data_IF_856859736780
#
_entry.id   IF_856859736780
#
_cell.length_a   1.000
_cell.length_b   1.000
_cell.length_c   1.000
_cell.angle_alpha   90.00
_cell.angle_beta   90.00
_cell.angle_gamma   90.00
#
_symmetry.space_group_name_H-M   'P 1'
#
loop_
_entity.id
_entity.type
_entity.pdbx_description
1 polymer ?
#
# COMPACT_ATOMS: atom_id res chain seq x y z
N UNK A 1 -4.02 30.20 -29.37
CA UNK A 1 -2.77 29.03 -28.65
C UNK A 1 -1.60 28.89 -29.64
N UNK A 2 -0.85 29.69 -30.46
CA UNK A 2 0.45 29.49 -30.83
C UNK A 2 0.76 30.19 -30.12
N UNK A 3 2.52 29.59 -29.29
CA UNK A 3 2.85 30.22 -29.05
C UNK A 3 3.58 29.94 -27.26
N UNK A 4 2.30 29.06 -26.77
CA UNK A 4 2.66 28.24 -25.15
C UNK A 4 3.95 27.08 -25.48
N UNK A 5 5.08 27.62 -25.12
CA UNK A 5 6.14 27.11 -25.35
C UNK A 5 6.27 26.40 -23.69
N UNK A 6 4.81 24.53 -23.78
CA UNK A 6 5.11 24.42 -22.23
C UNK A 6 6.37 23.45 -21.62
N UNK A 7 7.15 23.51 -22.43
CA UNK A 7 8.76 23.09 -21.70
C UNK A 7 9.63 24.46 -21.19
N UNK A 8 9.59 25.85 -21.55
CA UNK A 8 9.88 26.33 -21.06
C UNK A 8 9.16 26.78 -19.54
N UNK A 9 7.62 26.93 -20.16
CA UNK A 9 7.22 26.95 -18.98
C UNK A 9 7.11 26.41 -17.70
N UNK A 10 6.66 25.11 -17.94
CA UNK A 10 7.44 24.04 -16.70
C UNK A 10 8.56 24.34 -15.95
N UNK A 11 9.99 24.72 -16.78
CA UNK A 11 11.27 25.36 -16.62
C UNK A 11 11.37 26.54 -15.68
N UNK A 12 10.32 27.40 -16.07
CA UNK A 12 10.02 28.47 -15.23
C UNK A 12 9.78 28.54 -14.37
N UNK A 13 8.15 27.39 -13.99
CA UNK A 13 7.79 27.28 -13.07
C UNK A 13 8.93 26.95 -11.99
N UNK A 14 9.29 25.43 -12.19
CA UNK A 14 10.50 24.55 -11.67
C UNK A 14 11.24 25.63 -10.75
N UNK A 15 12.08 26.52 -11.28
CA UNK A 15 13.45 27.71 -10.67
C UNK A 15 12.35 28.20 -9.95
N UNK A 16 11.06 29.26 -10.27
CA UNK A 16 10.40 29.42 -8.78
C UNK A 16 10.09 29.11 -7.54
N UNK A 17 9.19 27.70 -7.95
CA UNK A 17 8.81 26.74 -6.70
C UNK A 17 9.68 26.17 -6.06
N UNK A 18 11.33 26.15 -6.54
CA UNK A 18 11.93 25.24 -6.35
C UNK A 18 12.12 24.07 -6.18
N UNK A 19 11.34 23.19 -7.11
CA UNK A 19 10.68 21.70 -7.11
C UNK A 19 10.74 21.48 -8.59
N UNK A 20 10.85 20.33 -8.86
CA UNK A 20 10.89 19.88 -10.66
C UNK A 20 8.97 19.25 -10.52
N UNK A 21 9.50 19.85 -12.03
CA UNK A 21 7.48 19.46 -12.24
C UNK A 21 7.44 19.12 -13.60
N UNK A 22 6.66 17.92 -13.91
CA UNK A 22 6.17 17.10 -14.96
C UNK A 22 5.69 18.15 -16.22
N UNK A 23 5.99 17.90 -17.15
CA UNK A 23 5.78 18.23 -18.69
C UNK A 23 4.16 18.87 -18.13
N UNK A 24 3.78 19.67 -18.41
CA UNK A 24 2.88 20.63 -17.78
C UNK A 24 1.59 20.11 -19.04
N UNK A 25 0.06 19.60 -18.31
CA UNK A 25 -0.42 19.27 -19.16
C UNK A 25 -1.99 20.87 -19.74
N UNK A 26 -1.98 20.77 -21.14
CA UNK A 26 -2.96 21.33 -21.19
C UNK A 26 -4.33 21.41 -21.50
N UNK A 27 -5.37 21.65 -21.09
CA UNK A 27 -6.85 21.06 -20.96
C UNK A 27 -7.09 22.48 -21.91
N UNK A 28 -8.37 22.35 -22.94
CA UNK A 28 -8.99 23.39 -23.32
C UNK A 28 -10.25 22.92 -23.72
N UNK A 29 -11.33 24.03 -23.14
CA UNK A 29 -12.46 24.10 -22.90
C UNK A 29 -13.60 24.97 -23.39
N UNK A 30 -14.60 25.07 -23.21
CA UNK A 30 -15.70 26.53 -23.65
C UNK A 30 -15.28 27.64 -22.52
N UNK A 31 -14.58 27.17 -21.15
CA UNK A 31 -14.48 28.28 -19.97
C UNK A 31 -13.61 28.58 -20.07
N UNK A 32 -12.30 27.66 -20.86
CA UNK A 32 -10.85 28.39 -21.21
C UNK A 32 -9.87 27.63 -21.33
N UNK A 33 -9.00 27.87 -21.29
CA UNK A 33 -7.38 27.20 -21.03
C UNK A 33 -7.09 26.54 -19.99
N UNK A 34 -7.02 25.25 -18.98
CA UNK A 34 -5.98 24.99 -18.05
C UNK A 34 -4.73 24.44 -18.08
N UNK A 35 -4.06 25.41 -17.33
CA UNK A 35 -2.76 24.50 -17.71
C UNK A 35 -2.45 23.67 -16.14
N UNK A 36 -2.26 22.44 -16.40
CA UNK A 36 -1.89 21.61 -14.90
C UNK A 36 -0.39 21.18 -14.97
N UNK A 37 0.01 21.43 -13.62
CA UNK A 37 1.26 20.81 -13.44
C UNK A 37 2.12 20.19 -12.33
N UNK A 38 2.35 18.90 -12.38
CA UNK A 38 2.30 18.10 -11.37
C UNK A 38 3.94 18.04 -10.58
N UNK A 39 4.33 18.24 -9.32
CA UNK A 39 5.34 17.70 -9.25
C UNK A 39 5.72 16.43 -9.32
N UNK A 40 7.49 16.44 -9.63
CA UNK A 40 7.50 15.11 -10.04
C UNK A 40 8.16 14.24 -8.87
N UNK A 41 8.25 13.06 -8.15
CA UNK A 41 8.61 12.46 -7.41
C UNK A 41 9.56 12.31 -7.36
N UNK A 42 10.12 12.43 -6.28
CA UNK A 42 11.85 12.18 -5.78
C UNK A 42 12.08 10.06 -6.29
N UNK A 43 11.07 9.64 -5.60
CA UNK A 43 11.58 8.15 -5.69
C UNK A 43 10.69 7.60 -6.97
N UNK A 44 10.92 6.14 -7.18
CA UNK A 44 10.25 5.65 -7.86
C UNK A 44 10.09 4.22 -7.53
N UNK A 45 9.14 3.29 -7.39
CA UNK A 45 9.00 2.34 -6.82
C UNK A 45 9.21 1.46 -7.51
N UNK A 46 9.56 -0.26 -7.67
CA UNK A 46 9.54 -1.08 -8.41
C UNK A 46 8.77 -2.29 -7.70
N UNK A 47 7.84 -3.17 -8.25
CA UNK A 47 6.89 -3.78 -7.44
C UNK A 47 7.18 -4.86 -8.13
N UNK A 48 7.60 -6.33 -7.49
CA UNK A 48 7.01 -7.72 -7.63
C UNK A 48 6.21 -8.47 -6.61
N UNK A 49 4.99 -9.18 -7.13
CA UNK A 49 4.46 -9.55 -6.19
C UNK A 49 4.12 -11.16 -6.66
N UNK A 50 4.16 -12.26 -5.98
CA UNK A 50 3.31 -13.91 -5.80
C UNK A 50 2.63 -13.84 -5.27
N UNK A 51 1.57 -15.44 -5.86
CA UNK A 51 0.58 -15.61 -5.13
C UNK A 51 0.43 -17.40 -5.12
N UNK A 52 0.49 -18.05 -4.04
CA UNK A 52 0.36 -18.76 -4.61
C UNK A 52 -1.23 -19.64 -3.25
N UNK A 53 -1.90 -20.91 -3.95
CA UNK A 53 -3.37 -21.25 -3.03
C UNK A 53 -2.51 -22.26 -2.76
N UNK A 54 -2.80 -22.60 -1.25
CA UNK A 54 -2.71 -24.34 -0.41
C UNK A 54 -3.10 -25.20 -0.76
N UNK A 55 -4.31 -25.11 -1.44
CA UNK A 55 -6.01 -26.04 -1.99
C UNK A 55 -6.49 -24.77 -3.21
N UNK A 56 -6.38 -25.69 -4.43
CA UNK A 56 -7.10 -25.16 -5.65
C UNK A 56 -6.77 -24.44 -6.04
N UNK A 57 -7.85 -23.43 -6.38
CA UNK A 57 -7.81 -22.31 -7.38
C UNK A 57 -8.53 -20.90 -6.68
N UNK A 58 -8.42 -21.03 -5.56
CA UNK A 58 -8.70 -20.33 -4.62
C UNK A 58 -7.94 -19.67 -3.38
N UNK A 59 -7.08 -18.41 -3.65
CA UNK A 59 -6.65 -17.93 -2.48
C UNK A 59 -6.85 -17.18 -1.90
N UNK A 60 -7.37 -17.57 -0.38
CA UNK A 60 -7.24 -16.63 0.79
C UNK A 60 -7.08 -14.78 0.88
N UNK A 61 -5.58 -14.33 0.13
CA UNK A 61 -5.00 -13.62 0.40
C UNK A 61 -5.72 -12.95 -1.02
N UNK A 62 -5.42 -11.96 -0.53
CA UNK A 62 -5.77 -10.74 -1.94
C UNK A 62 -4.30 -9.25 -1.47
N UNK A 63 -4.05 -8.73 -3.05
CA UNK A 63 -2.80 -8.20 -3.23
C UNK A 63 -3.92 -7.03 -3.68
N UNK A 64 -3.67 -5.42 -3.54
CA UNK A 64 -4.07 -4.21 -3.91
C UNK A 64 -3.13 -3.19 -3.92
N UNK A 65 -2.82 -2.62 -5.01
CA UNK A 65 -2.07 -1.40 -5.07
C UNK A 65 -2.89 -0.18 -5.34
N UNK A 66 -2.31 0.63 -4.59
CA UNK A 66 -2.99 2.14 -5.38
C UNK A 66 -1.68 3.03 -5.54
N UNK A 67 -2.01 4.04 -6.32
CA UNK A 67 -1.35 5.53 -6.86
C UNK A 67 -2.29 6.25 -6.53
N UNK A 68 -2.09 7.39 -5.68
CA UNK A 68 -2.91 8.51 -4.99
C UNK A 68 -2.56 9.46 -6.05
N UNK A 69 -3.45 10.83 -6.45
CA UNK A 69 -3.07 11.67 -6.79
C UNK A 69 -2.04 12.66 -6.14
N UNK A 70 -1.80 12.51 -5.13
CA UNK A 70 -0.85 13.14 -3.88
C UNK A 70 0.77 12.84 -3.87
N UNK A 71 1.33 11.70 -4.84
CA UNK A 71 2.65 10.90 -4.65
C UNK A 71 2.70 9.91 -3.67
N UNK A 72 1.53 9.49 -3.20
CA UNK A 72 1.68 8.25 -2.71
C UNK A 72 1.40 6.99 -3.13
N UNK A 73 2.03 5.67 -2.99
CA UNK A 73 2.07 4.53 -2.92
C UNK A 73 1.63 4.09 -2.29
N UNK A 74 0.29 2.88 -2.40
CA UNK A 74 -0.19 2.38 -1.22
C UNK A 74 -0.28 0.60 -1.55
N UNK A 75 0.46 -0.25 -0.54
CA UNK A 75 -0.05 -1.74 -0.75
C UNK A 75 -0.59 -1.86 0.07
N UNK A 76 -1.57 -3.20 0.00
CA UNK A 76 -2.72 -3.68 0.75
C UNK A 76 -2.20 -5.47 0.40
N UNK A 77 -2.49 -6.09 0.98
CA UNK A 77 -2.32 -7.45 1.47
C UNK A 77 -3.32 -7.69 2.66
N UNK A 78 -4.91 -8.37 2.05
CA UNK A 78 -5.64 -8.87 3.02
C UNK A 78 -5.42 -10.50 2.87
N UNK A 79 -5.54 -11.24 3.45
CA UNK A 79 -5.76 -12.79 4.06
C UNK A 79 -6.77 -12.74 4.95
N UNK A 80 -7.86 -13.21 4.35
CA UNK A 80 -9.29 -13.62 4.89
C UNK A 80 -9.34 -15.34 5.75
N UNK A 81 -9.86 -14.95 7.33
CA UNK A 81 -9.16 -15.85 8.23
C UNK A 81 -10.27 -17.33 7.56
N UNK A 82 -9.61 -18.30 7.94
CA UNK A 82 -10.34 -19.41 7.19
C UNK A 82 -10.05 -20.40 6.20
N UNK A 83 -10.66 -21.01 5.18
CA UNK A 83 -10.74 -21.80 4.71
C UNK A 83 -11.45 -21.82 3.44
N UNK A 84 -10.97 -22.01 1.97
CA UNK A 84 -11.51 -21.96 0.97
C UNK A 84 -12.71 -21.07 0.24
N UNK A 85 -13.71 -20.92 0.17
CA UNK A 85 -14.16 -19.57 -0.77
C UNK A 85 -14.67 -18.73 -0.01
N UNK A 86 -14.87 -18.64 1.28
CA UNK A 86 -15.55 -18.10 2.29
C UNK A 86 -13.74 -17.02 2.60
N UNK A 87 -13.03 -17.75 3.20
CA UNK A 87 -11.56 -16.63 3.30
C UNK A 87 -11.37 -15.92 2.21
N UNK A 88 -11.44 -16.23 1.10
CA UNK A 88 -11.03 -15.54 -0.03
C UNK A 88 -11.81 -13.93 -0.56
N UNK A 89 -13.32 -14.37 -0.05
CA UNK A 89 -14.51 -13.43 -0.10
C UNK A 89 -14.45 -12.36 1.59
N UNK A 90 -13.92 -12.98 2.41
CA UNK A 90 -13.76 -12.07 3.24
C UNK A 90 -12.54 -11.40 3.06
N UNK A 91 -10.77 -11.76 2.46
CA UNK A 91 -9.77 -10.84 2.06
C UNK A 91 -10.06 -10.53 1.07
N UNK A 92 -10.91 -10.88 0.29
CA UNK A 92 -11.35 -10.12 -1.25
C UNK A 92 -11.98 -8.67 -0.75
N UNK A 93 -13.08 -8.63 -0.11
CA UNK A 93 -13.94 -7.73 0.74
C UNK A 93 -13.40 -6.81 1.41
N UNK A 94 -12.42 -7.38 2.45
CA UNK A 94 -11.27 -6.19 3.50
C UNK A 94 -10.77 -5.34 2.32
N UNK A 95 -9.80 -5.96 1.57
CA UNK A 95 -8.65 -5.34 0.62
C UNK A 95 -9.71 -4.25 -0.59
N UNK A 96 -10.58 -4.57 -1.14
CA UNK A 96 -11.61 -4.09 -1.65
C UNK A 96 -12.61 -3.14 -1.05
N UNK A 97 -13.06 -3.32 0.07
CA UNK A 97 -13.36 -2.29 0.59
C UNK A 97 -12.32 -0.92 0.75
N UNK A 98 -11.30 -1.67 1.81
CA UNK A 98 -10.33 -0.57 2.08
C UNK A 98 -9.44 0.02 0.79
N UNK A 99 -9.43 -0.63 -0.38
CA UNK A 99 -8.76 0.08 -1.55
C UNK A 99 -9.70 1.30 -2.19
N UNK A 100 -11.05 1.27 -2.10
CA UNK A 100 -12.21 2.23 -2.66
C UNK A 100 -12.03 3.10 -1.91
N UNK A 101 -11.98 3.12 -0.28
CA UNK A 101 -12.23 4.22 0.09
C UNK A 101 -10.98 4.79 0.62
N UNK A 102 -9.54 4.30 0.67
CA UNK A 102 -8.52 4.80 0.41
C UNK A 102 -8.41 6.27 -0.68
N UNK A 103 -8.84 5.20 -1.83
CA UNK A 103 -8.95 6.19 -3.25
C UNK A 103 -10.21 6.91 -3.35
N UNK A 104 -10.68 6.51 -2.62
CA UNK A 104 -11.76 8.10 -2.49
C UNK A 104 -11.48 8.93 -1.38
N UNK A 105 -10.37 9.18 -0.47
CA UNK A 105 -9.77 10.04 0.01
C UNK A 105 -9.65 10.05 1.58
N UNK A 106 -10.48 8.76 1.83
CA UNK A 106 -10.57 8.75 3.80
C UNK A 106 -9.06 8.41 4.57
N UNK A 107 -9.16 8.62 5.07
CA UNK A 107 -8.10 8.51 6.13
C UNK A 107 -8.10 6.87 6.54
N UNK A 108 -6.77 6.46 6.89
CA UNK A 108 -7.12 4.75 7.27
C UNK A 108 -7.81 4.11 8.01
N UNK A 109 -7.38 5.12 9.54
CA UNK A 109 -8.57 4.78 10.47
C UNK A 109 -10.01 4.91 10.09
N UNK A 110 -10.63 5.61 9.53
CA UNK A 110 -11.94 5.93 9.23
C UNK A 110 -12.39 4.83 7.96
N UNK A 111 -11.17 4.24 7.34
CA UNK A 111 -11.45 2.85 6.29
C UNK A 111 -11.50 1.94 6.89
N UNK A 112 -10.81 1.65 7.77
CA UNK A 112 -10.70 0.31 8.93
C UNK A 112 -11.92 0.42 9.69
N UNK A 113 -12.54 1.61 10.24
CA UNK A 113 -13.66 1.26 10.93
C UNK A 113 -14.77 1.02 9.75
N UNK A 114 -15.07 1.54 8.85
CA UNK A 114 -16.19 1.05 7.94
C UNK A 114 -15.51 -0.35 7.52
N UNK A 115 -14.32 -1.05 6.94
CA UNK A 115 -14.79 -2.63 6.81
C UNK A 115 -14.62 -3.15 8.10
N UNK A 116 -14.02 -2.90 8.99
CA UNK A 116 -14.54 -3.72 10.56
C UNK A 116 -15.82 -4.11 10.84
N UNK A 117 -17.45 -3.05 10.36
CA UNK A 117 -18.53 -2.85 10.58
C UNK A 117 -18.42 -3.93 9.99
N UNK A 118 -18.54 -3.99 8.10
CA UNK A 118 -19.04 -4.66 7.18
C UNK A 118 -18.91 -6.06 7.36
N UNK A 119 -17.39 -6.35 7.75
CA UNK A 119 -17.15 -8.26 8.23
C UNK A 119 -18.05 -8.09 9.40
N UNK A 120 -18.30 -7.22 10.52
CA UNK A 120 -18.87 -7.82 11.73
C UNK A 120 -20.35 -7.97 11.02
N UNK A 121 -20.95 -7.07 10.45
CA UNK A 121 -22.27 -7.23 10.25
C UNK A 121 -22.69 -8.48 8.99
N UNK A 122 -21.68 -8.61 8.02
CA UNK A 122 -21.70 -9.99 7.04
C UNK A 122 -22.49 -11.47 7.77
N UNK A 123 -21.97 -11.24 9.08
CA UNK A 123 -22.24 -12.83 9.58
C UNK A 123 -22.72 -12.90 10.27
N UNK A 124 -23.88 -14.07 10.64
CA UNK A 124 -23.93 -14.82 11.75
C UNK A 124 -22.92 -15.93 12.08
N UNK A 125 -21.74 -16.02 11.25
CA UNK A 125 -20.76 -16.73 12.11
C UNK A 125 -19.59 -16.08 11.27
N UNK A 126 -18.25 -16.09 12.10
CA UNK A 126 -16.90 -15.41 12.50
C UNK A 126 -16.65 -15.02 10.77
N UNK A 127 -16.47 -13.49 10.50
CA UNK A 127 -15.90 -13.31 9.08
C UNK A 127 -14.79 -12.28 9.37
N UNK A 128 -13.81 -12.89 8.90
CA UNK A 128 -12.52 -11.84 9.99
C UNK A 128 -11.43 -11.74 8.71
N UNK A 129 -10.78 -11.11 8.52
CA UNK A 129 -9.92 -10.70 7.42
C UNK A 129 -8.51 -9.93 8.23
N UNK A 130 -7.32 -10.45 7.81
CA UNK A 130 -6.15 -9.20 8.47
C UNK A 130 -5.97 -7.97 7.64
N UNK A 131 -5.43 -7.25 8.07
CA UNK A 131 -5.21 -6.13 6.96
C UNK A 131 -3.85 -5.93 7.29
N UNK A 132 -2.49 -6.02 5.89
CA UNK A 132 -1.60 -5.40 6.18
C UNK A 132 -1.22 -4.44 4.90
N UNK A 133 -1.31 -3.06 5.49
CA UNK A 133 -0.97 -1.99 4.44
C UNK A 133 -0.11 -1.29 4.83
N UNK A 134 0.76 -0.69 3.23
CA UNK A 134 2.37 0.56 3.81
C UNK A 134 1.63 1.50 2.43
N UNK A 135 1.72 2.54 3.28
CA UNK A 135 1.89 4.12 2.64
C UNK A 135 3.07 4.37 2.15
N UNK A 136 3.63 4.86 1.17
CA UNK A 136 4.91 5.03 0.78
C UNK A 136 4.68 6.83 0.00
N UNK A 137 5.08 7.60 0.79
CA UNK A 137 5.39 8.97 0.10
C UNK A 137 6.68 8.88 -0.97
N UNK A 138 6.34 9.12 -2.12
CA UNK A 138 7.53 9.18 -3.14
C UNK A 138 8.02 10.76 -3.20
N UNK A 139 7.76 11.42 -2.48
CA UNK A 139 8.31 12.78 -2.74
C UNK A 139 9.67 12.87 -1.54
N UNK A 140 9.26 12.25 -0.21
CA UNK A 140 10.46 12.17 1.03
C UNK A 140 10.49 10.93 1.26
N UNK A 141 10.54 9.75 0.52
CA UNK A 141 10.64 8.15 0.95
C UNK A 141 9.90 8.34 2.06
N UNK A 142 9.00 8.65 2.56
CA UNK A 142 8.21 8.21 4.29
C UNK A 142 7.51 7.24 4.08
N UNK A 143 7.76 5.91 4.88
CA UNK A 143 7.27 4.67 4.74
C UNK A 143 6.17 4.61 6.07
N UNK A 144 5.09 4.67 5.86
CA UNK A 144 3.68 3.68 6.89
C UNK A 144 3.38 2.46 6.97
N UNK A 145 3.20 1.87 7.97
CA UNK A 145 2.95 0.75 7.94
C UNK A 145 1.23 1.12 9.19
N UNK A 146 0.86 0.15 8.62
CA UNK A 146 -0.70 -0.02 9.40
C UNK A 146 -0.97 -1.52 9.19
N UNK A 147 -1.12 -2.09 10.41
CA UNK A 147 -1.42 -3.69 10.17
C UNK A 147 -2.93 -4.08 11.68
N UNK A 148 -3.57 -4.59 10.86
CA UNK A 148 -4.97 -4.85 11.91
C UNK A 148 -4.60 -6.27 11.64
N UNK A 149 -4.17 -7.11 12.78
CA UNK A 149 -4.21 -9.33 12.97
C UNK A 149 -2.94 -9.24 11.77
N UNK A 150 -2.11 -8.57 10.76
CA UNK A 150 -1.20 -9.17 9.62
C UNK A 150 -0.15 -9.35 10.40
N UNK A 151 0.61 -10.56 10.01
CA UNK A 151 1.99 -10.46 10.14
C UNK A 151 3.09 -10.03 9.81
N UNK A 152 3.97 -9.92 10.57
CA UNK A 152 5.80 -9.45 10.19
C UNK A 152 6.37 -8.81 8.51
N UNK A 153 6.37 -7.66 8.56
CA UNK A 153 7.06 -7.26 7.21
C UNK A 153 8.33 -6.78 7.16
N UNK A 154 9.12 -6.65 6.68
CA UNK A 154 10.39 -6.80 6.47
C UNK A 154 10.89 -5.24 5.77
N UNK A 155 11.92 -4.52 6.26
CA UNK A 155 12.45 -3.68 5.41
C UNK A 155 14.28 -3.89 5.52
N UNK A 156 14.54 -3.96 4.12
CA UNK A 156 16.05 -4.05 3.72
C UNK A 156 16.48 -2.83 3.37
N UNK A 157 17.56 -2.99 4.11
CA UNK A 157 18.66 -1.73 3.67
C UNK A 157 19.93 -1.86 3.44
N UNK A 158 20.80 -2.09 2.77
CA UNK A 158 21.87 -2.33 2.46
C UNK A 158 22.29 -3.81 3.24
N UNK A 159 23.05 -4.01 4.11
CA UNK A 159 22.91 -5.16 4.87
C UNK A 159 22.29 -5.19 6.07
N UNK A 160 21.86 -4.77 6.45
CA UNK A 160 20.55 -4.67 7.34
C UNK A 160 19.13 -5.05 7.09
N UNK A 161 18.44 -5.74 7.90
CA UNK A 161 16.98 -6.68 8.18
C UNK A 161 16.47 -6.39 8.89
N UNK A 162 15.36 -5.07 8.60
CA UNK A 162 14.30 -4.48 10.22
C UNK A 162 13.10 -5.02 10.21
N UNK A 163 13.02 -6.48 11.06
CA UNK A 163 11.27 -6.82 11.60
C UNK A 163 10.50 -5.49 11.41
N UNK A 164 9.03 -5.51 10.83
CA UNK A 164 8.20 -5.05 11.10
C UNK A 164 6.72 -5.48 11.43
N UNK A 165 7.54 -5.75 13.21
CA UNK A 165 5.86 -6.42 13.86
C UNK A 165 5.60 -5.83 14.98
N UNK A 166 4.06 -5.52 14.59
CA UNK A 166 2.69 -4.38 15.31
C UNK A 166 2.00 -5.61 15.58
N UNK A 167 1.60 -5.70 16.91
CA UNK A 167 0.98 -6.76 17.39
C UNK A 167 -0.64 -6.08 17.21
N UNK A 168 -1.95 -6.48 17.17
CA UNK A 168 -2.95 -5.63 16.59
C UNK A 168 -4.35 -7.08 16.23
N UNK A 169 -5.01 -6.81 15.91
CA UNK A 169 -6.34 -7.33 16.08
C UNK A 169 -6.82 -7.78 14.39
N UNK A 170 -7.13 -8.85 14.14
CA UNK A 170 -7.59 -8.39 13.18
C UNK A 170 -9.67 -7.62 12.61
N UNK A 171 -9.52 -7.33 11.61
CA UNK A 171 -11.04 -6.58 11.42
C UNK A 171 -12.01 -7.73 11.35
N UNK A 172 -13.21 -7.03 11.59
CA UNK A 172 -14.23 -8.62 11.78
C UNK A 172 -14.48 -9.33 13.06
N UNK A 173 -12.93 -9.04 14.24
CA UNK A 173 -13.37 -9.78 15.51
C UNK A 173 -14.16 -8.80 16.19
N UNK A 174 -14.05 -8.01 16.92
CA UNK A 174 -14.71 -6.87 17.49
C UNK A 174 -14.87 -5.64 17.06
N UNK A 175 -15.89 -4.83 17.77
CA UNK A 175 -16.18 -3.70 17.45
C UNK A 175 -14.56 -2.87 18.06
N UNK A 176 -14.48 -1.28 17.51
CA UNK A 176 -13.17 -0.71 17.63
C UNK A 176 -12.25 -0.96 17.38
N UNK A 177 -11.43 -2.10 16.28
CA UNK A 177 -10.34 -2.51 15.87
C UNK A 177 -9.63 -1.29 15.40
N UNK A 178 -8.32 -1.31 15.82
CA UNK A 178 -7.49 0.11 14.97
C UNK A 178 -6.24 -0.75 14.80
N UNK A 179 -5.70 -0.09 13.69
CA UNK A 179 -4.55 -0.26 13.34
C UNK A 179 -3.29 0.09 14.24
N UNK A 180 -2.39 -1.30 14.10
CA UNK A 180 -1.35 -0.88 15.24
C UNK A 180 -0.24 -0.03 13.74
N UNK A 181 0.62 0.95 14.41
CA UNK A 181 1.18 1.84 12.84
C UNK A 181 2.85 1.69 13.68
N UNK A 182 3.64 1.95 12.33
CA UNK A 182 4.92 2.11 12.04
C UNK A 182 5.18 2.92 11.14
N UNK A 183 6.36 4.09 11.79
CA UNK A 183 6.77 4.79 10.66
C UNK A 183 8.67 4.47 10.71
N UNK A 184 8.65 4.39 9.26
CA UNK A 184 10.20 4.98 8.73
C UNK A 184 10.32 5.67 7.73
N UNK A 185 11.71 6.07 7.52
CA UNK A 185 11.98 7.00 6.15
C UNK A 185 12.92 5.53 5.25
N UNK A 186 12.59 5.63 4.27
CA UNK A 186 13.36 4.70 2.89
C UNK A 186 14.39 5.58 2.20
N UNK A 187 15.16 5.10 1.83
CA UNK A 187 16.78 5.92 0.87
C UNK A 187 16.50 4.98 -0.52
N UNK A 188 17.09 5.54 -1.31
CA UNK A 188 17.25 4.63 -2.70
C UNK A 188 17.57 3.05 -2.22
N UNK A 189 17.22 1.97 -2.97
CA UNK A 189 17.61 0.84 -2.73
C UNK A 189 17.19 0.07 -1.48
N UNK A 190 16.43 0.79 -0.71
CA UNK A 190 15.97 -0.10 0.06
C UNK A 190 14.78 -0.88 -0.30
N UNK A 191 14.54 -1.76 0.23
CA UNK A 191 13.31 -2.98 0.20
C UNK A 191 12.46 -2.69 0.81
N UNK A 192 10.93 -3.66 0.54
CA UNK A 192 10.49 -3.30 1.84
C UNK A 192 9.67 -4.92 1.04
N UNK A 193 9.48 -6.01 2.24
CA UNK A 193 8.65 -7.56 2.32
C UNK A 193 7.77 -7.49 3.18
N UNK A 194 6.50 -7.59 2.39
CA UNK A 194 5.24 -8.19 2.90
C UNK A 194 5.09 -9.73 2.67
N UNK A 195 4.36 -10.30 3.08
CA UNK A 195 3.83 -11.53 3.43
C UNK A 195 2.74 -12.05 4.49
N UNK A 196 1.88 -12.48 3.71
CA UNK A 196 0.73 -13.19 4.46
C UNK A 196 1.51 -14.39 5.28
N UNK A 197 0.57 -14.82 6.42
CA UNK A 197 0.85 -15.97 7.08
C UNK A 197 1.20 -17.12 6.53
N UNK A 198 0.65 -17.70 5.55
CA UNK A 198 0.86 -19.23 5.08
C UNK A 198 2.91 -18.86 4.73
N UNK A 199 3.16 -17.77 4.34
CA UNK A 199 4.72 -18.09 4.26
C UNK A 199 5.76 -17.78 5.50
N UNK A 200 5.04 -16.84 6.61
CA UNK A 200 5.50 -16.35 7.87
C UNK A 200 5.41 -17.85 8.46
N UNK A 201 4.68 -18.43 8.75
CA UNK A 201 4.59 -19.69 9.78
C UNK A 201 5.45 -20.72 9.65
N UNK A 202 6.23 -21.00 8.59
CA UNK A 202 7.53 -22.03 8.20
C UNK A 202 8.85 -20.92 8.76
N UNK A 203 8.63 -20.56 9.50
CA UNK A 203 9.92 -19.08 10.31
C UNK A 203 10.47 -17.92 9.13
N UNK A 204 11.23 -17.52 9.75
CA UNK A 204 12.01 -15.99 8.46
C UNK A 204 13.89 -16.53 8.28
N UNK A 205 14.10 -17.39 8.95
CA UNK A 205 15.22 -17.84 9.31
C UNK A 205 16.14 -17.92 7.45
N UNK A 206 14.90 -18.62 6.40
CA UNK A 206 15.54 -18.43 5.00
C UNK A 206 15.32 -17.00 4.49
N UNK A 207 14.49 -16.04 5.35
CA UNK A 207 14.78 -14.71 4.41
C UNK A 207 15.97 -14.40 4.85
N UNK A 208 16.91 -14.35 5.89
CA UNK A 208 17.81 -13.87 6.08
C UNK A 208 19.31 -14.39 5.57
N UNK A 209 19.04 -15.91 5.36
CA UNK A 209 19.78 -16.67 4.34
C UNK A 209 19.69 -15.79 2.88
N UNK A 210 18.56 -15.86 2.28
CA UNK A 210 18.23 -15.37 0.97
C UNK A 210 18.81 -14.13 1.19
N UNK A 211 18.96 -13.07 1.40
CA UNK A 211 19.38 -11.51 1.38
C UNK A 211 20.71 -11.97 1.51
N UNK A 212 21.57 -12.47 2.26
CA UNK A 212 23.04 -12.62 2.40
C UNK A 212 23.18 -13.16 0.78
N UNK A 213 23.00 -13.80 0.77
CA UNK A 213 23.33 -14.74 -1.10
C UNK A 213 22.78 -13.47 -2.39
N UNK A 214 22.18 -12.63 -2.37
CA UNK A 214 21.96 -11.43 -3.10
C UNK A 214 22.86 -10.57 -2.93
N UNK A 215 23.63 -9.95 -1.55
CA UNK A 215 24.83 -9.60 -1.43
C UNK A 215 26.26 -9.90 -1.64
N UNK A 216 26.26 -10.97 -1.62
CA UNK A 216 27.61 -12.05 -2.37
C UNK A 216 27.79 -12.15 -3.23
#
# INVERSE_FOLDING_TARGET
>A
TKGLDNLRLTNEISKICKREFERGKINVSSAGTMLSFMEKPNFKMSIGFAQYSAEGNLCGDTIKTINDSRGHMIFIISDGMGKGSRAALDGAMGAGLLSKLLSAGFGFDSSLKVVNSALLVKSHEESLATLDCIRVDLFSGKCEFYKAGAPKSYVVKENSLTKCELTSMPAGILRGVEFAKRTTLLNTDDEIIMMSDGITDVGDDWLEEFLKLETS
#
